data_IF_980839240967
#
_entry.id   IF_980839240967
#
_cell.length_a   1.000
_cell.length_b   1.000
_cell.length_c   1.000
_cell.angle_alpha   90.00
_cell.angle_beta   90.00
_cell.angle_gamma   90.00
#
_symmetry.space_group_name_H-M   'P 1'
#
loop_
_entity.id
_entity.type
_entity.pdbx_description
1 polymer ?
#
# COMPACT_ATOMS: atom_id res chain seq x y z
N UNK A 1 13.63 -28.41 19.00
CA UNK A 1 13.29 -27.26 19.85
C UNK A 1 13.52 -25.85 18.41
N UNK A 2 13.67 -26.46 17.17
CA UNK A 2 13.64 -25.04 16.35
C UNK A 2 12.46 -24.44 15.61
N UNK A 3 11.47 -24.77 16.24
CA UNK A 3 9.94 -24.77 15.97
C UNK A 3 9.72 -23.07 16.03
N UNK A 4 9.68 -23.07 17.97
CA UNK A 4 9.27 -21.65 18.44
C UNK A 4 10.28 -20.67 17.71
N UNK A 5 11.89 -21.08 17.87
CA UNK A 5 12.88 -19.69 16.98
C UNK A 5 11.59 -19.10 15.77
N UNK A 6 11.64 -20.20 15.06
CA UNK A 6 10.93 -20.12 13.75
C UNK A 6 9.81 -19.06 13.12
N UNK A 7 8.59 -19.67 14.34
CA UNK A 7 7.30 -18.71 14.82
C UNK A 7 7.76 -17.34 15.29
N UNK A 8 8.76 -17.39 16.14
CA UNK A 8 9.15 -15.89 16.94
C UNK A 8 9.65 -14.93 15.57
N UNK A 9 10.70 -15.55 14.73
CA UNK A 9 11.35 -15.04 13.73
C UNK A 9 9.82 -14.12 12.82
N UNK A 10 9.59 -15.35 12.16
CA UNK A 10 8.10 -14.73 11.17
C UNK A 10 7.23 -13.39 12.02
N UNK A 11 6.92 -13.58 13.30
CA UNK A 11 6.20 -12.41 13.63
C UNK A 11 7.50 -11.52 13.52
N UNK A 12 8.22 -11.46 14.10
CA UNK A 12 9.44 -10.56 14.29
C UNK A 12 9.36 -9.73 13.16
N UNK A 13 9.27 -10.69 11.63
CA UNK A 13 9.24 -10.27 10.31
C UNK A 13 7.79 -9.29 9.86
N UNK A 14 6.65 -9.83 10.14
CA UNK A 14 5.31 -9.17 9.95
C UNK A 14 5.39 -8.04 10.50
N UNK A 15 6.45 -7.41 12.38
CA UNK A 15 6.06 -6.37 12.74
C UNK A 15 6.75 -5.48 12.43
N UNK A 16 8.19 -5.89 12.04
CA UNK A 16 9.22 -4.91 11.25
C UNK A 16 8.96 -4.53 10.00
N UNK A 17 7.38 -5.41 9.19
CA UNK A 17 7.17 -5.12 8.19
C UNK A 17 5.63 -4.45 7.57
N UNK A 18 5.23 -3.74 9.35
CA UNK A 18 4.61 -2.83 9.76
C UNK A 18 5.12 -1.41 9.95
N UNK A 19 6.17 -0.96 8.81
CA UNK A 19 6.66 -0.09 8.84
C UNK A 19 5.10 0.99 7.81
N UNK A 20 5.25 2.32 8.31
CA UNK A 20 4.02 3.31 8.12
C UNK A 20 4.71 3.24 6.32
N UNK A 21 5.82 3.32 6.11
CA UNK A 21 6.40 3.58 4.71
C UNK A 21 6.03 2.25 3.69
N UNK A 22 5.92 1.08 4.04
CA UNK A 22 5.41 0.07 3.58
C UNK A 22 4.04 -0.71 3.42
N UNK A 23 3.38 0.40 4.14
CA UNK A 23 1.89 -0.02 4.15
C UNK A 23 1.09 0.61 2.39
N UNK A 24 -0.04 -0.09 2.14
CA UNK A 24 -0.44 0.51 1.07
C UNK A 24 -1.35 2.01 1.04
N UNK A 25 -1.34 2.61 0.65
CA UNK A 25 -2.38 4.23 1.03
C UNK A 25 -1.98 4.21 -0.70
N UNK A 26 -3.35 6.01 -0.24
CA UNK A 26 -3.21 6.50 -1.47
C UNK A 26 -3.61 8.45 -0.69
N UNK A 27 -3.18 9.25 -1.47
CA UNK A 27 -3.42 10.54 -1.30
C UNK A 27 -4.81 11.25 -1.64
N UNK A 28 -5.36 12.13 -1.21
CA UNK A 28 -6.56 12.68 -1.72
C UNK A 28 -6.24 13.29 -2.83
N UNK A 29 -7.23 13.22 -3.76
CA UNK A 29 -7.35 14.10 -4.86
C UNK A 29 -8.25 14.65 -5.33
N UNK A 30 -7.88 16.06 -5.23
CA UNK A 30 -9.04 17.33 -5.93
C UNK A 30 -9.27 17.30 -7.42
N UNK A 31 -10.56 17.44 -7.59
CA UNK A 31 -10.92 17.65 -9.23
C UNK A 31 -11.61 18.68 -9.41
N UNK A 32 -11.38 19.35 -10.35
CA UNK A 32 -12.52 20.37 -10.37
C UNK A 32 -13.06 20.49 -12.24
N UNK A 33 -13.96 20.95 -12.56
CA UNK A 33 -14.74 21.34 -13.70
C UNK A 33 -14.20 22.63 -14.17
N UNK A 34 -13.80 22.68 -15.43
CA UNK A 34 -13.71 24.02 -16.15
C UNK A 34 -14.65 24.11 -16.98
N UNK A 35 -14.28 25.74 -17.35
CA UNK A 35 -15.56 26.26 -18.36
C UNK A 35 -15.65 25.36 -19.47
N UNK A 36 -14.87 25.01 -20.26
CA UNK A 36 -15.50 24.12 -21.05
C UNK A 36 -15.90 22.24 -21.05
N UNK A 37 -16.60 22.20 -19.72
CA UNK A 37 -16.46 20.95 -19.42
C UNK A 37 -15.59 20.37 -19.30
N UNK A 38 -14.53 20.07 -19.52
CA UNK A 38 -13.36 19.20 -18.87
C UNK A 38 -13.20 18.96 -17.33
N UNK A 39 -12.35 18.22 -17.13
CA UNK A 39 -12.04 18.44 -15.66
C UNK A 39 -10.69 18.01 -15.79
N UNK A 40 -9.80 18.55 -14.69
CA UNK A 40 -8.68 18.78 -14.22
C UNK A 40 -8.58 18.36 -12.96
N UNK A 41 -7.47 17.49 -12.18
CA UNK A 41 -7.14 16.68 -11.23
C UNK A 41 -5.85 17.47 -10.56
N UNK A 42 -5.23 16.67 -9.07
CA UNK A 42 -4.28 17.09 -8.81
C UNK A 42 -3.86 15.50 -9.08
N UNK A 43 -2.27 15.61 -9.18
CA UNK A 43 -1.72 14.32 -9.73
C UNK A 43 -2.34 13.24 -8.57
N UNK A 44 -2.23 11.77 -9.26
CA UNK A 44 -2.55 10.49 -8.80
C UNK A 44 -1.49 10.21 -7.93
N UNK A 45 -1.58 9.96 -6.45
CA UNK A 45 -0.40 8.93 -5.64
C UNK A 45 -0.91 8.14 -4.87
N UNK A 46 -0.63 6.79 -5.41
CA UNK A 46 -1.46 5.81 -4.88
C UNK A 46 0.02 4.78 -4.64
N UNK A 47 0.34 4.41 -3.85
CA UNK A 47 1.39 3.00 -3.24
C UNK A 47 0.49 2.21 -2.67
N UNK A 48 0.93 0.85 -3.27
CA UNK A 48 0.95 -0.52 -2.99
C UNK A 48 2.06 -1.24 -2.27
N UNK A 49 1.70 -1.22 -0.81
CA UNK A 49 2.27 -1.95 0.17
C UNK A 49 2.74 -3.29 -0.01
N UNK A 50 3.66 -3.66 1.02
CA UNK A 50 3.99 -5.29 0.30
C UNK A 50 3.26 -6.36 0.81
N UNK A 51 1.49 -6.23 1.63
CA UNK A 51 0.75 -7.45 1.69
C UNK A 51 -0.23 -6.97 0.35
N UNK A 52 -0.16 -6.40 -0.23
CA UNK A 52 -0.69 -6.26 -1.94
C UNK A 52 0.03 -6.79 -2.53
N UNK A 53 1.13 -7.46 -2.91
CA UNK A 53 1.96 -8.14 -3.69
C UNK A 53 1.54 -9.28 -3.36
N UNK A 54 0.85 -9.91 -2.67
CA UNK A 54 0.90 -11.87 -2.38
C UNK A 54 -0.94 -12.00 -2.94
N UNK A 55 -1.49 -10.99 -3.73
CA UNK A 55 -2.34 -11.07 -4.46
C UNK A 55 -1.87 -10.60 -5.75
N UNK A 56 -0.97 -10.02 -6.35
CA UNK A 56 -0.22 -9.96 -7.50
C UNK A 56 -0.51 -10.69 -8.86
N UNK A 57 -1.30 -12.14 -8.36
CA UNK A 57 -1.38 -12.75 -9.66
C UNK A 57 -2.93 -13.24 -10.12
N UNK A 58 -3.94 -11.95 -9.81
CA UNK A 58 -5.07 -12.18 -10.23
C UNK A 58 -5.27 -10.77 -10.71
N UNK A 59 -4.57 -10.67 -12.35
CA UNK A 59 -5.63 -10.09 -12.77
C UNK A 59 -6.03 -10.80 -14.41
#
# INVERSE_FOLDING_TARGET
MNYLGRIVGNLKGLYSGINGATLTGAIDVVVVEQEDGTYKCSPFHVRFGKLGVLRSREK
#
